data_IF_644385254333
#
_entry.id   IF_644385254333
#
_cell.length_a   1.000
_cell.length_b   1.000
_cell.length_c   1.000
_cell.angle_alpha   90.00
_cell.angle_beta   90.00
_cell.angle_gamma   90.00
#
_symmetry.space_group_name_H-M   'P 1'
#
loop_
_entity.id
_entity.type
_entity.pdbx_description
1 polymer ?
#
# COMPACT_ATOMS: atom_id res chain seq x y z
N UNK A 1 -33.70 -56.82 19.17
CA UNK A 1 -33.07 -55.88 19.29
C UNK A 1 -32.51 -55.74 18.43
N UNK A 2 -32.94 -55.01 17.24
CA UNK A 2 -32.32 -54.60 15.73
C UNK A 2 -31.42 -53.52 15.69
N UNK A 3 -30.23 -53.51 15.73
CA UNK A 3 -29.71 -52.38 15.30
C UNK A 3 -29.40 -52.07 13.70
N UNK A 4 -29.67 -50.58 13.77
CA UNK A 4 -29.79 -50.10 12.40
C UNK A 4 -28.27 -50.27 11.73
N UNK A 5 -28.42 -50.68 10.77
CA UNK A 5 -27.32 -50.74 9.50
C UNK A 5 -27.14 -49.90 8.85
N UNK A 6 -26.12 -48.72 8.83
CA UNK A 6 -25.93 -47.03 8.53
C UNK A 6 -25.49 -47.38 7.57
N UNK A 7 -25.85 -47.33 6.00
CA UNK A 7 -25.86 -47.39 4.78
C UNK A 7 -24.46 -46.99 4.51
N UNK A 8 -23.83 -48.01 3.86
CA UNK A 8 -22.43 -47.35 3.49
C UNK A 8 -21.66 -46.46 2.54
N UNK A 9 -23.15 -46.13 2.02
CA UNK A 9 -23.25 -44.43 0.90
C UNK A 9 -22.63 -43.59 2.13
N UNK A 10 -23.03 -43.40 3.12
CA UNK A 10 -22.89 -42.04 3.94
C UNK A 10 -20.82 -41.94 4.28
N UNK A 11 -20.11 -42.87 4.60
CA UNK A 11 -19.03 -42.11 4.67
C UNK A 11 -18.37 -42.13 3.26
N UNK A 12 -19.04 -42.51 2.35
CA UNK A 12 -17.81 -42.04 0.91
C UNK A 12 -18.48 -40.67 0.83
N UNK A 13 -19.45 -40.24 0.78
CA UNK A 13 -20.39 -39.10 0.39
C UNK A 13 -19.37 -37.60 1.55
N UNK A 14 -19.11 -38.24 2.78
CA UNK A 14 -18.95 -37.40 3.71
C UNK A 14 -17.65 -36.50 3.36
N UNK A 15 -16.50 -38.44 2.56
CA UNK A 15 -15.04 -38.18 1.83
C UNK A 15 -15.10 -36.74 0.74
N UNK A 16 -16.39 -37.56 -0.24
CA UNK A 16 -16.04 -36.39 -0.88
C UNK A 16 -16.41 -34.63 -0.97
N UNK A 17 -17.05 -34.62 0.28
CA UNK A 17 -16.96 -33.12 0.74
C UNK A 17 -16.25 -33.19 1.29
N UNK A 18 -15.39 -33.78 2.10
CA UNK A 18 -13.93 -33.55 2.54
C UNK A 18 -13.04 -32.99 1.28
N UNK A 19 -12.90 -33.76 0.34
CA UNK A 19 -12.34 -33.93 -0.74
C UNK A 19 -12.52 -32.19 -1.27
N UNK A 20 -13.46 -31.70 -1.68
CA UNK A 20 -14.07 -30.60 -2.40
C UNK A 20 -13.48 -29.98 -1.55
N UNK A 21 -14.06 -29.59 -0.32
CA UNK A 21 -13.15 -28.49 0.54
C UNK A 21 -11.84 -28.03 0.40
N UNK A 22 -10.59 -29.23 0.66
CA UNK A 22 -9.42 -29.10 0.27
C UNK A 22 -9.41 -27.84 -0.66
N UNK A 23 -10.08 -28.48 -1.51
CA UNK A 23 -9.81 -27.62 -3.24
C UNK A 23 -10.29 -26.31 -3.09
N UNK A 24 -11.09 -25.86 -2.02
CA UNK A 24 -11.53 -24.35 -2.18
C UNK A 24 -10.74 -23.33 -0.89
N UNK A 25 -9.57 -23.97 -0.60
CA UNK A 25 -8.89 -22.67 0.50
C UNK A 25 -7.21 -22.79 0.33
N UNK A 26 -7.17 -23.27 -0.83
CA UNK A 26 -5.62 -22.58 -1.55
C UNK A 26 -5.45 -21.47 -2.09
N UNK A 27 -5.29 -20.36 -1.86
CA UNK A 27 -4.58 -19.00 -2.45
C UNK A 27 -4.41 -19.47 -3.90
N UNK A 28 -5.39 -18.36 -4.62
CA UNK A 28 -4.96 -18.36 -6.37
C UNK A 28 -3.77 -17.81 -6.58
N UNK A 29 -3.01 -18.55 -7.53
CA UNK A 29 -1.84 -18.30 -7.99
C UNK A 29 -1.99 -17.03 -9.31
N UNK A 30 -1.81 -15.79 -9.33
CA UNK A 30 -1.94 -15.06 -10.46
C UNK A 30 -1.09 -14.96 -11.15
N UNK A 31 -0.97 -15.83 -12.29
CA UNK A 31 0.08 -15.67 -13.53
C UNK A 31 -0.37 -15.06 -14.78
N UNK A 32 -1.73 -14.62 -14.84
CA UNK A 32 -1.72 -13.79 -15.74
C UNK A 32 -0.63 -12.89 -16.42
N UNK A 33 -0.81 -12.20 -17.71
CA UNK A 33 0.01 -10.83 -18.40
C UNK A 33 0.61 -9.75 -17.32
N UNK A 34 -0.59 -9.31 -16.56
CA UNK A 34 -1.04 -8.10 -15.84
C UNK A 34 -0.42 -8.47 -14.30
N UNK A 35 -0.40 -9.66 -13.94
CA UNK A 35 0.14 -9.82 -13.06
C UNK A 35 0.83 -8.87 -12.14
N UNK A 36 1.26 -8.56 -10.59
CA UNK A 36 2.18 -7.75 -10.38
C UNK A 36 4.34 -8.08 -10.33
N UNK A 37 4.67 -7.07 -10.80
CA UNK A 37 5.88 -7.88 -11.15
C UNK A 37 6.65 -6.94 -10.48
N UNK A 38 8.08 -7.19 -9.59
CA UNK A 38 9.54 -6.22 -9.24
C UNK A 38 10.19 -6.26 -10.36
N UNK A 39 10.82 -5.44 -10.99
CA UNK A 39 11.39 -4.97 -11.70
C UNK A 39 11.85 -3.88 -10.97
N UNK A 40 13.84 -3.96 -11.93
CA UNK A 40 14.89 -3.09 -11.52
C UNK A 40 14.35 -1.59 -11.31
N UNK A 41 14.60 -0.46 -10.51
CA UNK A 41 13.86 0.45 -9.96
C UNK A 41 14.40 1.46 -11.00
N UNK A 42 13.71 2.57 -11.59
CA UNK A 42 14.53 3.57 -12.41
C UNK A 42 14.69 4.38 -12.02
N UNK A 43 15.76 4.98 -11.57
CA UNK A 43 15.71 6.31 -10.73
C UNK A 43 14.84 7.93 -11.41
N UNK A 44 14.04 8.65 -11.17
CA UNK A 44 13.40 9.62 -11.43
C UNK A 44 13.87 10.90 -11.73
N UNK A 45 14.50 11.50 -12.52
CA UNK A 45 15.51 12.67 -12.77
C UNK A 45 14.56 14.16 -13.17
N UNK A 46 14.50 14.91 -12.42
CA UNK A 46 13.75 15.84 -12.94
C UNK A 46 14.46 17.52 -12.85
N UNK A 47 14.41 18.54 -13.56
CA UNK A 47 15.35 19.45 -13.53
C UNK A 47 15.08 20.73 -12.29
N UNK A 48 14.39 19.80 -10.98
CA UNK A 48 13.85 20.15 -10.15
C UNK A 48 14.48 19.00 -8.88
N UNK A 49 14.75 19.53 -7.20
CA UNK A 49 14.60 18.79 -6.70
C UNK A 49 13.44 17.53 -7.01
N UNK A 50 13.20 16.48 -6.80
CA UNK A 50 12.76 14.97 -7.04
C UNK A 50 11.93 14.72 -5.42
N UNK A 51 11.14 14.89 -5.18
CA UNK A 51 10.43 14.73 -3.97
C UNK A 51 9.54 13.24 -3.76
N UNK A 52 9.69 12.56 -2.67
CA UNK A 52 9.64 11.26 -2.71
C UNK A 52 8.81 11.14 -1.12
N UNK A 53 6.98 10.53 -1.59
CA UNK A 53 6.20 10.52 -0.76
C UNK A 53 6.18 8.52 0.46
N UNK A 54 6.67 8.38 1.18
CA UNK A 54 6.40 7.01 1.76
C UNK A 54 5.67 6.94 2.50
N UNK A 55 4.09 6.37 2.38
CA UNK A 55 2.83 5.97 3.13
C UNK A 55 3.00 4.40 4.20
N UNK A 56 3.45 4.57 5.22
CA UNK A 56 3.70 3.52 6.38
C UNK A 56 2.56 2.61 6.30
N UNK A 57 2.99 1.55 6.65
CA UNK A 57 1.84 0.55 7.04
C UNK A 57 0.80 0.79 8.64
N UNK A 58 -0.31 0.78 8.62
CA UNK A 58 -0.98 1.28 9.68
C UNK A 58 -2.30 0.80 9.96
N UNK A 59 -3.08 -0.17 8.86
CA UNK A 59 -4.48 -0.71 9.14
C UNK A 59 -5.38 0.62 8.78
N UNK A 60 -6.19 0.65 9.84
CA UNK A 60 -7.83 2.11 9.83
C UNK A 60 -6.76 3.05 10.26
N UNK A 61 -5.25 2.89 11.11
CA UNK A 61 -4.64 4.53 10.53
C UNK A 61 -4.50 5.02 9.50
N UNK A 62 -4.23 4.23 8.82
CA UNK A 62 -4.03 4.77 6.91
C UNK A 62 -4.91 5.75 6.57
N UNK A 63 -6.35 6.10 7.38
CA UNK A 63 -6.79 7.63 6.97
C UNK A 63 -5.76 8.89 7.36
N UNK A 64 -5.16 8.64 8.43
CA UNK A 64 -4.29 9.92 8.45
C UNK A 64 -3.24 10.03 6.91
N UNK A 65 -2.78 9.05 6.31
CA UNK A 65 -2.21 9.47 5.21
C UNK A 65 -2.70 10.51 4.58
N UNK A 66 -4.25 10.60 4.30
CA UNK A 66 -5.54 11.23 3.64
C UNK A 66 -5.48 12.98 4.25
N UNK A 67 -5.29 12.70 5.38
CA UNK A 67 -4.75 14.33 6.36
C UNK A 67 -3.74 15.02 5.51
N UNK A 68 -2.58 14.06 5.83
CA UNK A 68 -1.08 14.01 5.51
C UNK A 68 -2.03 14.99 3.95
N UNK A 69 -1.85 14.14 2.89
CA UNK A 69 -2.21 14.62 1.85
C UNK A 69 -2.64 16.28 1.30
N UNK A 70 -3.74 16.16 2.22
CA UNK A 70 -4.31 17.41 2.23
C UNK A 70 -3.57 18.50 2.43
N UNK A 71 -3.10 18.15 3.71
CA UNK A 71 -2.11 19.16 4.07
C UNK A 71 -0.61 19.65 3.24
N UNK A 72 -0.26 18.86 2.62
CA UNK A 72 1.13 19.24 1.47
C UNK A 72 0.39 19.67 0.60
N UNK A 73 -0.90 19.25 -0.11
CA UNK A 73 -1.50 19.84 -1.39
C UNK A 73 -1.87 21.22 -0.89
N UNK A 74 -2.30 21.77 0.22
CA UNK A 74 -2.97 22.89 0.48
C UNK A 74 -1.75 24.07 0.55
N UNK A 75 0.00 23.43 1.42
CA UNK A 75 0.81 23.93 0.84
C UNK A 75 1.23 24.48 -0.22
N UNK A 76 1.16 23.58 -1.39
CA UNK A 76 1.90 23.20 -3.00
C UNK A 76 3.19 22.70 -2.56
N UNK A 77 2.67 21.56 -1.88
CA UNK A 77 3.79 20.42 -1.84
C UNK A 77 3.56 19.24 -2.42
N UNK A 78 3.84 19.06 -3.68
CA UNK A 78 3.38 18.18 -4.72
C UNK A 78 4.39 16.54 -4.76
N UNK A 79 4.74 15.47 -4.35
CA UNK A 79 5.16 14.23 -4.28
C UNK A 79 5.24 14.04 -5.81
N UNK A 80 6.57 13.84 -6.39
CA UNK A 80 6.92 13.47 -7.53
C UNK A 80 6.71 11.91 -7.65
N UNK A 81 7.15 10.94 -6.29
CA UNK A 81 7.12 9.38 -6.42
C UNK A 81 6.34 9.09 -5.03
N UNK A 82 5.47 7.98 -5.17
CA UNK A 82 4.96 7.70 -4.17
C UNK A 82 5.67 6.05 -3.97
N UNK A 83 5.58 6.07 -2.59
CA UNK A 83 5.51 4.53 -1.75
C UNK A 83 5.06 4.34 -0.83
N UNK A 84 4.41 2.88 -1.30
CA UNK A 84 3.01 2.80 -0.15
C UNK A 84 3.37 1.26 0.39
N UNK A 85 2.82 1.27 1.57
CA UNK A 85 2.83 -0.09 2.53
C UNK A 85 1.41 -0.38 3.14
N UNK A 86 0.96 -1.37 3.01
CA UNK A 86 -0.06 -1.84 3.68
C UNK A 86 -1.21 -0.95 3.42
N UNK A 87 -1.87 -0.34 4.18
CA UNK A 87 -3.05 0.44 4.18
C UNK A 87 -2.53 2.26 3.33
N UNK A 88 -1.14 2.54 3.46
CA UNK A 88 -0.60 3.42 3.17
C UNK A 88 -0.34 3.21 1.46
N UNK A 89 -0.74 1.62 0.94
CA UNK A 89 -0.17 1.36 -0.60
C UNK A 89 -1.72 1.93 -0.86
N UNK A 90 -2.71 1.75 0.03
CA UNK A 90 -4.23 2.31 -0.69
C UNK A 90 -4.36 3.59 -1.05
N UNK A 91 -3.98 4.25 -0.26
CA UNK A 91 -3.81 5.89 -0.58
C UNK A 91 -2.53 6.33 -1.45
N UNK A 92 -1.30 5.12 -1.24
CA UNK A 92 -0.92 5.79 -2.50
C UNK A 92 -1.23 5.81 -3.51
N UNK A 93 -2.04 4.67 -4.29
CA UNK A 93 -2.56 3.99 -5.58
C UNK A 93 -3.40 5.18 -5.91
N UNK A 94 -4.21 5.57 -5.02
CA UNK A 94 -5.24 6.39 -5.32
C UNK A 94 -4.07 8.12 -5.73
N UNK A 95 -3.72 8.59 -4.86
CA UNK A 95 -2.48 9.90 -4.95
C UNK A 95 -1.88 9.80 -6.59
N UNK A 96 -1.32 8.16 -6.79
CA UNK A 96 -0.13 8.16 -7.60
C UNK A 96 -1.19 8.19 -9.02
N UNK A 97 -2.42 7.81 -8.98
CA UNK A 97 -3.36 8.12 -9.80
C UNK A 97 -3.80 9.11 -10.63
N UNK A 98 -3.50 10.62 -9.34
CA UNK A 98 -3.78 11.50 -9.93
C UNK A 98 -4.99 12.28 -9.27
N UNK A 99 -5.81 11.32 -8.28
CA UNK A 99 -6.89 11.82 -7.54
C UNK A 99 -6.35 13.01 -6.18
N UNK A 100 -6.85 14.07 -6.16
CA UNK A 100 -6.79 14.95 -5.31
C UNK A 100 -7.17 14.15 -3.74
N UNK A 101 -6.61 15.16 -2.71
CA UNK A 101 -6.59 14.94 -1.67
C UNK A 101 -8.14 14.66 -0.88
N UNK A 102 -8.64 15.60 -1.66
CA UNK A 102 -9.99 15.95 -1.25
C UNK A 102 -10.90 14.54 -2.00
N UNK A 103 -10.68 14.30 -3.40
CA UNK A 103 -11.35 13.20 -3.70
C UNK A 103 -11.23 11.62 -3.16
N UNK A 104 -9.72 12.01 -2.55
CA UNK A 104 -9.53 10.42 -1.75
C UNK A 104 -10.09 10.47 -0.09
N UNK A 105 -10.39 11.88 0.45
CA UNK A 105 -10.89 12.36 1.63
C UNK A 105 -12.50 11.40 1.30
N UNK A 106 -13.38 11.95 0.57
CA UNK A 106 -14.56 11.82 0.08
C UNK A 106 -14.94 10.13 -0.19
N UNK A 107 -13.98 9.44 -1.07
CA UNK A 107 -13.57 8.48 -0.93
C UNK A 107 -13.88 7.68 -0.10
N UNK A 108 -12.87 7.67 1.00
CA UNK A 108 -12.44 7.42 2.86
C UNK A 108 -13.41 7.56 3.39
N UNK A 109 -14.18 8.69 3.58
CA UNK A 109 -15.34 8.91 4.59
C UNK A 109 -16.42 7.71 4.12
N UNK A 110 -17.01 7.51 3.35
CA UNK A 110 -18.11 6.77 2.19
C UNK A 110 -17.26 5.33 2.06
N UNK A 111 -16.32 5.19 2.91
CA UNK A 111 -16.02 3.73 2.38
C UNK A 111 -16.86 3.10 4.24
N UNK A 112 -17.05 1.56 3.94
CA UNK A 112 -17.88 0.79 4.93
C UNK A 112 -16.70 -0.36 5.37
N UNK A 113 -16.84 -1.14 6.19
CA UNK A 113 -16.02 -2.15 6.63
C UNK A 113 -16.01 -3.34 5.60
N UNK A 114 -17.78 -3.23 5.10
CA UNK A 114 -18.33 -4.69 4.31
C UNK A 114 -17.35 -4.09 2.88
N UNK A 115 -17.00 -3.34 2.32
CA UNK A 115 -16.63 -2.62 0.96
C UNK A 115 -15.16 -3.18 1.10
N UNK A 116 -14.11 -3.64 2.04
CA UNK A 116 -12.89 -4.15 2.00
C UNK A 116 -13.10 -5.47 2.32
N UNK A 117 -13.82 -5.74 3.46
CA UNK A 117 -13.22 -7.12 3.76
C UNK A 117 -14.67 -8.27 3.66
N UNK A 118 -14.05 -8.57 3.07
CA UNK A 118 -15.12 -10.45 2.25
C UNK A 118 -14.28 -11.17 3.26
N UNK A 119 -15.15 -11.62 4.09
CA UNK A 119 -14.91 -12.24 5.26
C UNK A 119 -15.19 -14.05 4.80
N UNK A 120 -14.38 -14.68 5.27
CA UNK A 120 -14.34 -15.98 4.88
C UNK A 120 -14.60 -17.19 5.94
N UNK A 121 -15.21 -18.07 6.20
CA UNK A 121 -15.10 -19.43 7.40
C UNK A 121 -14.33 -20.24 7.21
N UNK A 122 -13.64 -20.59 5.52
CA UNK A 122 -12.64 -21.12 5.42
C UNK A 122 -11.43 -20.46 4.89
N UNK A 123 -9.69 -21.22 4.55
CA UNK A 123 -9.14 -21.07 3.92
C UNK A 123 -7.97 -20.49 4.77
N UNK A 124 -6.31 -19.72 4.67
CA UNK A 124 -5.20 -19.57 5.38
C UNK A 124 -5.80 -18.25 6.07
N UNK A 125 -6.75 -17.21 6.10
CA UNK A 125 -6.93 -16.43 6.76
C UNK A 125 -8.84 -16.24 7.04
N UNK A 126 -8.92 -15.15 7.58
CA UNK A 126 -10.20 -14.43 7.71
C UNK A 126 -10.77 -13.90 6.60
N UNK A 127 -10.12 -12.97 5.73
CA UNK A 127 -10.26 -12.12 4.68
C UNK A 127 -9.77 -12.35 3.72
N UNK A 128 -10.20 -12.79 2.40
CA UNK A 128 -9.75 -13.04 1.17
C UNK A 128 -8.95 -12.27 0.46
N UNK A 129 -10.02 -10.83 0.96
CA UNK A 129 -8.78 -9.37 0.30
C UNK A 129 -9.23 -9.05 -0.78
N UNK A 130 -10.15 -9.85 -1.78
CA UNK A 130 -10.60 -9.59 -3.24
C UNK A 130 -11.72 -8.28 -3.14
N UNK A 131 -12.05 -7.76 -2.30
CA UNK A 131 -13.06 -6.74 -2.32
C UNK A 131 -11.88 -5.54 -2.20
N UNK A 132 -10.82 -5.99 -1.05
CA UNK A 132 -9.43 -4.62 -1.54
C UNK A 132 -9.19 -4.25 -2.79
N UNK A 133 -8.75 -5.41 -3.62
CA UNK A 133 -8.59 -5.28 -4.25
C UNK A 133 -9.23 -4.83 -5.73
N UNK A 134 -10.94 -4.96 -5.51
CA UNK A 134 -11.71 -4.59 -6.36
C UNK A 134 -11.75 -2.67 -6.54
N UNK A 135 -11.71 -2.43 -5.27
CA UNK A 135 -11.76 -1.24 -4.62
C UNK A 135 -10.44 0.15 -5.19
N UNK A 136 -9.45 -0.64 -5.00
CA UNK A 136 -8.34 -0.47 -5.46
C UNK A 136 -8.45 -0.09 -7.43
N UNK A 137 -8.96 -0.79 -7.53
CA UNK A 137 -8.75 -1.15 -9.46
C UNK A 137 -9.95 -0.44 -9.81
N UNK A 138 -10.91 0.08 -9.25
CA UNK A 138 -12.15 0.94 -9.63
C UNK A 138 -11.68 2.19 -9.20
N UNK A 139 -10.77 2.52 -7.78
CA UNK A 139 -10.55 3.87 -7.95
C UNK A 139 -9.53 4.52 -8.68
N UNK A 140 -8.34 3.41 -9.32
CA UNK A 140 -7.14 3.89 -10.14
C UNK A 140 -7.91 3.69 -11.53
N UNK A 141 -9.08 3.50 -11.66
CA UNK A 141 -9.70 3.10 -13.14
C UNK A 141 -8.63 2.22 -14.08
N UNK A 142 -8.98 1.09 -13.07
CA UNK A 142 -7.62 -0.43 -13.75
C UNK A 142 -6.57 -0.30 -14.16
N UNK A 143 -6.08 1.11 -13.75
CA UNK A 143 -4.69 1.15 -14.36
C UNK A 143 -3.74 0.43 -13.79
N UNK A 144 -2.52 -0.44 -14.66
CA UNK A 144 -1.71 -0.80 -13.91
C UNK A 144 -0.51 0.10 -13.28
N UNK A 145 0.16 -0.71 -12.44
CA UNK A 145 0.81 0.77 -11.55
C UNK A 145 2.05 1.53 -12.46
N UNK A 146 2.36 1.20 -13.76
CA UNK A 146 3.20 1.59 -14.62
C UNK A 146 2.51 3.03 -15.57
N UNK A 147 1.26 2.74 -15.36
CA UNK A 147 0.50 3.62 -16.15
C UNK A 147 -0.13 5.01 -15.24
N UNK A 148 0.11 4.64 -13.79
CA UNK A 148 -0.36 5.39 -13.12
C UNK A 148 0.38 7.23 -13.22
N UNK A 149 0.17 7.92 -12.97
CA UNK A 149 0.14 9.52 -13.13
C UNK A 149 1.09 9.74 -12.49
N UNK A 150 1.72 9.04 -11.54
CA UNK A 150 3.30 9.01 -10.53
C UNK A 150 3.75 7.55 -10.71
N UNK A 151 5.02 7.78 -10.56
CA UNK A 151 5.92 6.77 -10.17
C UNK A 151 5.05 6.11 -9.04
N UNK A 152 4.34 4.74 -8.87
CA UNK A 152 4.25 4.09 -7.88
C UNK A 152 5.42 2.73 -7.72
N UNK A 153 5.77 2.40 -6.15
CA UNK A 153 6.08 1.50 -5.86
C UNK A 153 5.07 0.92 -4.13
N UNK A 154 4.63 -0.38 -4.69
CA UNK A 154 3.92 -1.20 -3.81
C UNK A 154 4.69 -2.09 -2.95
N UNK A 155 4.99 -2.02 -1.83
CA UNK A 155 5.85 -3.09 -0.81
C UNK A 155 4.76 -4.15 -0.77
N UNK A 156 5.58 -5.35 -0.52
CA UNK A 156 5.00 -6.64 0.14
C UNK A 156 6.05 -7.24 0.38
N UNK A 157 5.96 -8.70 1.36
CA UNK A 157 7.15 -9.34 2.23
C UNK A 157 6.72 -10.92 1.38
N UNK A 158 7.86 -11.61 0.69
CA UNK A 158 7.36 -13.23 0.80
C UNK A 158 7.29 -13.42 2.25
N UNK A 159 6.14 -14.41 2.10
CA UNK A 159 5.70 -15.35 3.17
C UNK A 159 6.59 -16.08 3.56
N UNK A 160 7.35 -16.82 3.09
CA UNK A 160 8.64 -17.63 3.47
C UNK A 160 9.78 -17.09 4.21
N UNK A 161 10.56 -15.94 3.54
CA UNK A 161 11.74 -15.13 3.76
C UNK A 161 11.48 -14.07 4.07
N UNK A 162 10.28 -13.73 4.71
CA UNK A 162 10.10 -11.78 5.10
C UNK A 162 10.86 -10.65 4.23
N UNK A 163 11.69 -11.54 3.05
CA UNK A 163 12.37 -10.69 1.93
C UNK A 163 11.29 -9.53 1.12
N UNK A 164 11.79 -8.40 1.62
CA UNK A 164 11.21 -7.19 1.08
C UNK A 164 10.62 -7.62 -0.56
N UNK A 165 9.31 -7.43 -1.03
CA UNK A 165 9.17 -7.08 -2.67
C UNK A 165 8.60 -5.75 -3.20
N UNK A 166 9.44 -5.45 -3.97
CA UNK A 166 9.06 -3.76 -4.39
C UNK A 166 8.21 -4.06 -6.05
N UNK A 167 6.66 -4.03 -5.82
CA UNK A 167 6.46 -3.86 -7.24
C UNK A 167 6.01 -2.94 -7.49
N UNK A 168 6.75 -2.49 -8.88
CA UNK A 168 6.21 -1.32 -9.36
C UNK A 168 5.68 -1.87 -11.06
N UNK A 169 4.99 -2.78 -11.42
CA UNK A 169 4.56 -3.19 -12.97
C UNK A 169 2.98 -3.82 -12.79
N UNK A 170 2.29 -3.87 -13.61
CA UNK A 170 0.98 -4.75 -13.50
C UNK A 170 0.24 -4.23 -12.41
N UNK A 171 -1.15 -5.25 -12.28
CA UNK A 171 -2.50 -5.00 -11.84
C UNK A 171 -2.34 -3.92 -10.66
N UNK A 172 -2.53 -2.89 -10.54
CA UNK A 172 -2.32 -2.28 -8.91
C UNK A 172 -3.19 -2.60 -7.50
N UNK A 173 -4.29 -3.19 -7.99
CA UNK A 173 -5.21 -3.72 -7.01
C UNK A 173 -4.83 -4.94 -6.14
N UNK A 174 -4.28 -5.52 -7.26
CA UNK A 174 -3.37 -7.15 -6.99
C UNK A 174 -2.47 -7.00 -5.92
N UNK A 175 -1.45 -5.93 -6.62
CA UNK A 175 -0.09 -5.61 -5.97
C UNK A 175 -0.58 -4.53 -4.24
N UNK A 176 -1.36 -4.14 -4.29
CA UNK A 176 -2.34 -3.46 -2.70
C UNK A 176 -2.18 -4.30 -2.15
N UNK A 177 -3.58 -5.13 -2.31
CA UNK A 177 -4.11 -6.68 -1.81
C UNK A 177 -2.90 -7.35 -1.37
N UNK A 178 -2.03 -8.24 -2.01
CA UNK A 178 -0.10 -8.54 -1.45
C UNK A 178 0.37 -7.34 -0.47
N UNK A 179 0.16 -6.40 -0.63
CA UNK A 179 0.61 -5.22 0.49
C UNK A 179 0.03 -5.42 1.55
N UNK A 180 -1.09 -5.31 1.53
CA UNK A 180 -2.26 -5.36 2.92
C UNK A 180 -2.56 -6.67 3.30
N UNK A 181 -1.92 -7.88 2.86
CA UNK A 181 -2.04 -8.83 3.27
C UNK A 181 -1.81 -10.00 4.71
N UNK A 182 -2.34 -8.68 5.53
CA UNK A 182 -1.67 -9.14 7.24
C UNK A 182 -1.79 -10.67 7.37
N UNK A 183 -0.80 -11.40 8.17
CA UNK A 183 -0.89 -12.96 8.50
C UNK A 183 -1.80 -12.87 9.11
N UNK A 184 -2.35 -13.72 9.47
CA UNK A 184 -3.94 -14.31 10.12
C UNK A 184 -5.11 -13.66 10.06
N UNK A 185 -4.97 -12.61 9.14
CA UNK A 185 -6.38 -11.97 9.19
C UNK A 185 -6.64 -11.85 7.79
N UNK A 186 -5.68 -11.57 7.03
CA UNK A 186 -5.95 -11.88 5.57
C UNK A 186 -5.45 -13.41 5.12
N UNK A 187 -5.47 -13.47 3.59
CA UNK A 187 -4.91 -14.52 2.68
C UNK A 187 -4.24 -14.14 2.01
N UNK A 188 -2.77 -14.69 2.43
CA UNK A 188 -1.75 -14.71 1.66
C UNK A 188 -2.07 -14.57 0.13
N UNK A 189 -1.36 -13.67 -0.75
CA UNK A 189 -1.92 -13.53 -1.95
C UNK A 189 -0.25 -14.09 -2.98
N UNK A 190 -0.76 -15.49 -4.00
CA UNK A 190 -0.03 -15.97 -4.89
C UNK A 190 0.62 -15.57 -5.87
N UNK A 191 1.34 -15.20 -6.34
CA UNK A 191 1.75 -13.98 -7.41
C UNK A 191 3.09 -15.30 -7.85
N UNK A 192 3.17 -15.79 -9.63
CA UNK A 192 3.57 -16.42 -10.00
C UNK A 192 4.96 -17.00 -9.46
N UNK A 193 3.76 -17.92 -8.28
CA UNK A 193 4.24 -19.13 -7.80
C UNK A 193 4.68 -18.70 -5.91
N UNK A 194 4.86 -17.29 -5.78
CA UNK A 194 5.71 -17.06 -4.64
C UNK A 194 4.46 -16.49 -4.12
N UNK A 195 4.02 -16.77 -2.25
CA UNK A 195 3.05 -16.07 -2.21
C UNK A 195 3.73 -14.90 -1.21
N UNK A 196 2.64 -13.53 -0.97
CA UNK A 196 3.34 -12.44 -0.30
C UNK A 196 2.00 -12.27 0.43
N UNK A 197 2.41 -11.40 1.89
CA UNK A 197 2.39 -10.68 2.55
C UNK A 197 2.12 -9.76 2.81
N UNK A 198 1.44 -8.94 3.99
CA UNK A 198 1.66 -7.44 4.14
C UNK A 198 2.84 -6.98 4.02
N UNK A 199 3.28 -6.01 3.19
CA UNK A 199 4.66 -4.95 2.93
C UNK A 199 5.44 -4.82 4.48
N UNK A 200 4.51 -4.63 5.54
CA UNK A 200 4.67 -4.20 7.32
C UNK A 200 5.73 -5.19 8.17
N UNK A 201 5.63 -6.46 7.21
CA UNK A 201 6.54 -7.53 8.12
C UNK A 201 7.58 -7.67 7.85
N UNK A 202 8.14 -6.71 6.28
CA UNK A 202 9.49 -6.58 5.98
C UNK A 202 10.09 -5.27 6.42
N UNK A 203 9.57 -4.16 6.20
CA UNK A 203 9.71 -2.71 6.25
C UNK A 203 8.23 -2.28 6.63
N UNK A 204 7.70 -1.66 7.76
CA UNK A 204 6.41 -0.50 7.81
C UNK A 204 6.93 1.00 7.08
N UNK A 205 7.92 1.31 6.92
CA UNK A 205 8.15 3.27 6.44
C UNK A 205 9.39 2.84 5.67
N UNK A 206 9.60 2.24 4.77
CA UNK A 206 10.37 1.95 3.04
C UNK A 206 11.30 3.29 2.62
N UNK A 207 11.39 3.79 3.60
CA UNK A 207 12.08 5.17 2.80
C UNK A 207 13.09 5.15 2.18
N UNK A 208 14.21 4.41 2.30
CA UNK A 208 15.57 4.48 1.20
C UNK A 208 14.64 3.44 -0.13
N UNK A 209 13.34 2.88 -0.49
CA UNK A 209 12.71 2.76 -1.82
C UNK A 209 12.49 4.07 -2.18
N UNK A 210 12.29 4.98 -1.50
CA UNK A 210 12.03 6.42 -2.56
C UNK A 210 13.03 7.16 -3.07
N UNK A 211 14.52 6.52 -2.13
CA UNK A 211 15.60 7.02 -2.30
C UNK A 211 15.97 6.21 -3.95
N UNK A 212 15.80 4.93 -3.74
CA UNK A 212 16.25 4.37 -5.10
C UNK A 212 15.61 4.65 -6.06
N UNK A 213 14.55 5.11 -5.95
CA UNK A 213 13.44 5.53 -7.38
C UNK A 213 14.12 7.19 -7.55
N UNK A 214 15.11 7.67 -7.03
CA UNK A 214 15.50 9.39 -7.29
C UNK A 214 15.06 10.05 -6.59
N UNK A 215 14.43 9.73 -5.17
CA UNK A 215 13.82 11.13 -4.78
C UNK A 215 15.30 11.79 -4.05
N UNK A 216 15.12 13.16 -4.51
CA UNK A 216 16.43 14.06 -3.08
C UNK A 216 16.01 14.27 -1.78
N UNK A 217 14.34 14.55 -1.89
CA UNK A 217 13.63 15.12 -0.43
C UNK A 217 12.75 13.59 -0.07
N UNK A 218 13.18 12.45 1.17
CA UNK A 218 11.82 11.90 1.56
C UNK A 218 11.19 12.64 2.29
N UNK A 219 10.03 12.03 2.21
CA UNK A 219 8.66 12.99 3.51
C UNK A 219 8.56 11.32 3.45
N UNK A 220 8.17 10.83 4.89
CA UNK A 220 7.68 9.52 5.53
C UNK A 220 6.39 9.98 5.91
N UNK A 221 5.84 8.97 6.07
CA UNK A 221 4.01 9.52 7.20
C UNK A 221 4.31 8.06 7.53
N UNK A 222 4.76 7.72 9.21
CA UNK A 222 4.74 6.73 10.23
C UNK A 222 3.67 6.43 11.00
N UNK A 223 2.66 6.37 10.57
CA UNK A 223 1.29 6.27 11.17
C UNK A 223 1.49 4.40 12.38
N UNK A 224 2.66 4.15 13.17
CA UNK A 224 2.81 2.95 14.00
C UNK A 224 3.04 3.99 15.18
N UNK A 225 2.59 3.18 16.30
CA UNK A 225 2.50 3.95 17.47
C UNK A 225 3.79 3.68 18.14
N UNK A 226 5.35 2.70 17.79
CA UNK A 226 5.83 2.68 18.29
C UNK A 226 7.19 3.28 17.32
N UNK A 227 6.85 3.82 16.23
CA UNK A 227 7.95 4.48 15.19
C UNK A 227 8.69 3.68 14.73
N UNK A 228 8.85 3.71 13.41
CA UNK A 228 9.89 2.75 12.54
C UNK A 228 11.09 3.20 12.29
N UNK A 229 12.08 2.26 12.80
CA UNK A 229 13.49 2.73 12.39
C UNK A 229 13.81 2.55 10.54
N UNK A 230 12.95 2.12 9.73
CA UNK A 230 12.87 2.22 8.74
C UNK A 230 12.56 3.87 7.82
N UNK A 231 12.55 4.26 8.81
CA UNK A 231 11.95 5.27 8.57
C UNK A 231 13.30 6.76 8.45
N UNK A 232 14.53 6.39 9.10
CA UNK A 232 15.86 6.92 9.04
C UNK A 232 16.27 7.75 7.93
N UNK A 233 15.46 6.78 6.90
CA UNK A 233 16.27 7.51 5.57
C UNK A 233 15.57 8.62 4.44
N UNK A 234 14.45 8.90 5.50
CA UNK A 234 13.42 9.71 4.85
C UNK A 234 14.02 11.31 6.29
N UNK A 235 14.13 12.56 5.19
CA UNK A 235 14.55 14.19 5.31
C UNK A 235 13.86 14.44 6.59
N UNK A 236 11.90 14.17 6.75
CA UNK A 236 11.34 14.49 7.13
C UNK A 236 10.19 13.20 7.58
N UNK A 237 9.97 12.52 9.04
CA UNK A 237 9.03 12.23 9.21
C UNK A 237 7.89 12.51 9.89
N UNK A 238 6.89 12.11 8.99
CA UNK A 238 5.33 12.92 9.87
C UNK A 238 4.75 11.75 10.91
N UNK A 239 4.57 11.92 11.73
CA UNK A 239 4.13 10.88 12.79
C UNK A 239 2.62 11.29 13.42
N UNK A 240 1.47 11.34 12.78
CA UNK A 240 0.01 11.49 13.09
C UNK A 240 -0.08 10.81 14.57
N UNK A 241 -0.98 11.28 15.56
CA UNK A 241 -1.01 11.23 16.95
C UNK A 241 -2.34 10.31 16.74
N UNK A 242 -2.53 9.35 16.27
CA UNK A 242 -3.44 8.20 15.67
C UNK A 242 -4.47 7.87 16.67
N UNK A 243 -5.52 7.24 16.96
CA UNK A 243 -6.38 6.99 17.88
C UNK A 243 -6.13 5.38 17.95
N UNK A 244 -5.99 4.62 19.05
CA UNK A 244 -5.42 3.58 19.24
C UNK A 244 -6.61 2.37 18.99
N UNK A 245 -6.48 2.23 18.22
CA UNK A 245 -7.66 1.16 17.47
C UNK A 245 -7.48 -0.66 17.17
N UNK A 246 -8.40 -1.66 16.48
CA UNK A 246 -7.65 -2.34 16.24
C UNK A 246 -7.80 -1.89 14.92
N UNK A 247 -6.65 -2.62 14.23
CA UNK A 247 -6.66 -2.76 12.41
C UNK A 247 -7.42 -2.67 11.17
N UNK A 248 -8.56 -3.07 11.69
CA UNK A 248 -10.00 -3.40 11.25
C UNK A 248 -11.07 -2.27 12.04
N UNK A 249 -10.57 -1.21 12.33
CA UNK A 249 -11.45 -0.52 13.43
C UNK A 249 -11.52 0.71 12.34
N UNK A 250 -12.53 1.02 11.63
CA UNK A 250 -12.82 2.20 10.93
C UNK A 250 -13.71 3.39 11.49
N UNK A 251 -14.09 2.82 12.72
CA UNK A 251 -15.13 4.29 13.21
C UNK A 251 -13.99 5.33 13.62
N UNK A 252 -13.13 5.24 13.29
CA UNK A 252 -11.91 6.70 14.06
C UNK A 252 -11.45 7.12 12.64
N UNK A 253 -12.51 7.16 11.82
CA UNK A 253 -11.83 8.28 10.18
C UNK A 253 -11.09 8.93 10.51
N UNK A 254 -12.34 10.20 10.91
CA UNK A 254 -12.44 11.66 10.80
C UNK A 254 -11.24 11.78 11.68
N UNK A 255 -11.08 11.37 13.04
CA UNK A 255 -9.94 11.32 13.80
C UNK A 255 -8.77 11.57 13.65
N UNK A 256 -8.24 10.08 12.74
CA UNK A 256 -7.27 9.74 12.15
C UNK A 256 -6.98 10.60 11.15
N UNK A 257 -7.47 11.08 10.29
CA UNK A 257 -7.45 12.08 9.35
C UNK A 257 -7.27 13.61 9.95
N UNK A 258 -7.71 14.05 10.75
CA UNK A 258 -7.52 15.55 11.14
C UNK A 258 -6.15 15.10 12.00
N UNK A 259 -5.49 13.76 12.82
CA UNK A 259 -4.46 13.92 13.10
C UNK A 259 -3.35 13.92 12.02
N UNK A 260 -3.77 13.70 11.07
CA UNK A 260 -2.70 13.15 10.06
C UNK A 260 -2.47 14.72 9.43
N UNK A 261 -3.71 15.47 8.98
CA UNK A 261 -3.50 17.09 8.81
C UNK A 261 -2.77 18.14 9.63
N UNK A 262 -2.46 17.31 10.91
CA UNK A 262 -2.07 18.54 12.19
C UNK A 262 -0.65 18.25 12.14
N UNK A 263 -0.47 17.52 12.12
CA UNK A 263 1.03 16.34 12.32
C UNK A 263 1.91 16.82 11.04
N UNK A 264 0.86 16.72 10.12
CA UNK A 264 1.47 17.36 8.16
C UNK A 264 1.61 19.12 8.79
N UNK A 265 0.86 20.03 9.29
CA UNK A 265 0.88 21.02 9.23
C UNK A 265 2.30 21.83 10.48
N UNK A 266 2.21 20.43 11.01
CA UNK A 266 3.64 20.92 11.71
C UNK A 266 5.04 20.86 11.60
N UNK A 267 4.85 19.75 10.35
CA UNK A 267 6.42 19.59 9.68
C UNK A 267 6.17 20.66 8.60
N UNK A 268 5.36 21.47 8.31
CA UNK A 268 5.74 22.46 7.07
C UNK A 268 7.09 23.42 7.02
N UNK A 269 6.89 23.86 8.52
CA UNK A 269 8.54 24.83 8.19
C UNK A 269 9.52 24.06 7.81
N UNK A 270 9.66 23.15 8.44
CA UNK A 270 10.85 21.96 8.00
C UNK A 270 10.81 21.59 6.57
N UNK A 271 9.89 21.16 5.92
CA UNK A 271 9.54 20.69 4.76
C UNK A 271 10.03 22.22 3.94
N UNK A 272 9.67 23.43 4.11
CA UNK A 272 9.57 24.08 2.91
C UNK A 272 11.31 24.90 3.25
N UNK A 273 11.94 24.49 4.66
CA UNK A 273 13.29 24.65 4.78
C UNK A 273 14.05 24.15 3.61
N UNK A 274 13.38 22.73 3.82
CA UNK A 274 14.71 21.68 2.91
C UNK A 274 14.07 22.10 1.57
N UNK A 275 13.31 22.33 1.30
CA UNK A 275 12.85 22.11 -0.16
C UNK A 275 13.55 23.51 -0.60
N UNK A 276 13.66 25.19 -0.40
CA UNK A 276 14.60 26.00 -0.50
C UNK A 276 15.40 25.95 -0.78
N UNK A 277 16.08 25.19 0.44
CA UNK A 277 17.69 24.38 0.46
C UNK A 277 18.53 23.81 -0.81
N UNK A 278 17.63 22.47 -1.49
CA UNK A 278 17.37 21.66 -2.02
C UNK A 278 17.08 22.26 -3.65
N UNK A 279 16.26 23.24 -3.80
CA UNK A 279 16.30 24.37 -4.84
C UNK A 279 17.90 25.09 -5.53
N UNK A 280 18.05 25.94 -4.06
CA UNK A 280 19.28 26.33 -4.24
C UNK A 280 20.31 25.62 -4.36
N UNK A 281 20.42 24.37 -4.37
CA UNK A 281 21.78 23.83 -4.51
C UNK A 281 22.25 22.88 -5.40
N UNK A 282 20.91 22.86 -6.41
CA UNK A 282 20.94 21.88 -7.69
C UNK A 282 21.82 22.75 -8.62
N UNK A 283 23.05 22.11 -9.08
CA UNK A 283 23.38 22.23 -10.42
C UNK A 283 22.51 22.74 -11.62
N UNK A 284 22.67 23.94 -11.94
CA UNK A 284 22.17 23.83 -13.48
C UNK A 284 21.98 22.61 -13.89
N UNK A 285 21.08 22.02 -14.87
CA UNK A 285 20.82 21.09 -15.83
C UNK A 285 22.05 21.65 -17.20
N UNK A 286 22.93 20.58 -17.98
CA UNK A 286 23.67 21.42 -18.88
C UNK A 286 23.01 19.95 -20.14
N UNK A 287 22.35 21.31 -21.08
CA UNK A 287 21.94 20.33 -22.15
C UNK A 287 22.55 19.50 -22.51
N UNK A 288 22.07 18.36 -22.99
CA UNK A 288 22.52 16.92 -23.32
C UNK A 288 23.08 17.85 -24.78
N UNK A 289 24.59 16.77 -24.68
CA UNK A 289 25.12 17.80 -26.04
C UNK A 289 24.48 16.92 -27.01
N UNK A 290 23.48 17.27 -28.04
CA UNK A 290 23.58 16.47 -29.47
C UNK A 290 22.12 16.46 -29.83
N UNK A 291 21.39 17.69 -29.72
CA UNK A 291 19.92 18.27 -30.22
C UNK A 291 20.14 19.20 -30.55
N UNK A 292 21.07 19.14 -31.88
CA UNK A 292 20.42 20.00 -33.42
C UNK A 292 21.25 18.84 -34.45
N UNK A 293 20.51 18.58 -35.15
CA UNK A 293 20.65 17.84 -36.13
C UNK A 293 19.54 17.89 -36.60
#
# INVERSE_FOLDING_TARGET
>A
MNNPKIPARLPALLLAVLLLAGCATAPVNHVAADAPRAVPLQPLVKPRPVIGLVLGAGGSRGFAHVGVLKALESAGIEPDIVVGVSSGAVVAAMHAAGLRAAEIEASALRLEDSDLLDFTVFGPGRIEGGRLQNYVNEAVRNRPLEALAKPLAVIAAERETSRMTVFTRGNTGLAVRASASVPRLFWPVKIHGTEYVDGGVASRVPAAVARQMGADIVIAVDVSWRGSADAAAADVVIRPQTVRSRITDFSHKLANLAAGEDAAREALPQLQVLLAGAAANRPPVRPRPGAAG
#
